data_IF_614468716674
#
_entry.id   IF_614468716674
#
_cell.length_a   1.000
_cell.length_b   1.000
_cell.length_c   1.000
_cell.angle_alpha   90.00
_cell.angle_beta   90.00
_cell.angle_gamma   90.00
#
_symmetry.space_group_name_H-M   'P 1'
#
loop_
_entity.id
_entity.type
_entity.pdbx_description
1 polymer ?
#
# COMPACT_ATOMS: atom_id res chain seq x y z
N UNK A 1 0.47 -26.43 14.75
CA UNK A 1 -0.87 -25.56 15.07
C UNK A 1 -1.73 -25.04 13.89
N UNK A 2 -2.78 -25.59 13.63
CA UNK A 2 -3.48 -25.07 12.31
C UNK A 2 -3.84 -24.26 11.92
N UNK A 3 -3.98 -23.15 11.34
CA UNK A 3 -4.73 -21.96 11.29
C UNK A 3 -6.24 -21.75 11.04
N UNK A 4 -6.97 -21.40 11.78
CA UNK A 4 -8.57 -21.66 11.61
C UNK A 4 -8.39 -21.61 10.00
N UNK A 5 -9.44 -21.71 9.15
CA UNK A 5 -9.84 -21.75 7.89
C UNK A 5 -9.78 -20.15 7.55
N UNK A 6 -10.28 -19.08 7.94
CA UNK A 6 -10.35 -17.67 7.75
C UNK A 6 -9.30 -17.10 8.16
N UNK A 7 -8.25 -17.50 8.91
CA UNK A 7 -7.25 -16.67 9.51
C UNK A 7 -6.59 -17.03 8.18
N UNK A 8 -6.35 -18.33 7.26
CA UNK A 8 -5.50 -18.73 6.45
C UNK A 8 -5.53 -18.27 4.99
N UNK A 9 -6.91 -17.82 4.82
CA UNK A 9 -7.16 -16.83 3.82
C UNK A 9 -6.97 -15.00 4.18
N UNK A 10 -6.70 -14.71 5.34
CA UNK A 10 -6.24 -13.49 5.90
C UNK A 10 -4.65 -13.77 5.47
N UNK A 11 -3.79 -14.63 5.93
CA UNK A 11 -2.66 -14.91 5.69
C UNK A 11 -1.86 -14.71 4.44
N UNK A 12 -2.95 -15.57 3.69
CA UNK A 12 -2.17 -15.50 1.67
C UNK A 12 -2.86 -14.29 1.26
N UNK A 13 -3.99 -13.94 1.44
CA UNK A 13 -4.50 -12.51 0.87
C UNK A 13 -3.13 -11.60 1.01
N UNK A 14 -2.70 -11.51 2.84
CA UNK A 14 -1.90 -10.34 2.54
C UNK A 14 -0.18 -10.63 2.24
N UNK A 15 0.14 -12.15 2.11
CA UNK A 15 1.10 -12.47 1.48
C UNK A 15 0.99 -12.41 -0.06
N UNK A 16 0.17 -12.15 -0.80
CA UNK A 16 -0.58 -11.89 -1.88
C UNK A 16 -0.12 -10.29 -2.40
N UNK A 17 -0.77 -9.92 -1.71
CA UNK A 17 -1.23 -8.09 -1.73
C UNK A 17 0.16 -7.91 -1.43
N UNK A 18 1.02 -8.06 -0.85
CA UNK A 18 2.73 -7.76 -0.44
C UNK A 18 3.58 -8.07 -1.72
N UNK A 19 3.47 -9.65 -2.14
CA UNK A 19 4.07 -10.16 -3.24
C UNK A 19 3.77 -9.05 -4.94
N UNK A 20 2.74 -8.93 -4.68
CA UNK A 20 1.93 -7.85 -6.00
C UNK A 20 2.37 -6.64 -5.53
N UNK A 21 2.46 -5.96 -4.44
CA UNK A 21 2.68 -4.60 -4.31
C UNK A 21 4.31 -4.22 -4.63
N UNK A 22 4.83 -5.51 -4.35
CA UNK A 22 6.35 -5.48 -4.53
C UNK A 22 7.09 -5.73 -6.04
N UNK A 23 6.64 -7.01 -6.83
CA UNK A 23 6.46 -7.17 -8.21
C UNK A 23 5.76 -5.89 -9.49
N UNK A 24 4.84 -5.32 -9.38
CA UNK A 24 3.93 -4.18 -9.72
C UNK A 24 4.70 -2.77 -9.65
N UNK A 25 5.17 -2.72 -8.19
CA UNK A 25 6.54 -1.53 -7.85
C UNK A 25 7.75 -1.77 -8.45
N UNK A 26 8.13 -2.92 -8.79
CA UNK A 26 9.39 -3.33 -9.64
C UNK A 26 9.19 -3.06 -10.87
N UNK A 27 7.73 -3.93 -11.42
CA UNK A 27 7.83 -3.53 -12.82
C UNK A 27 7.18 -1.98 -12.91
N UNK A 28 7.05 -1.10 -12.35
CA UNK A 28 6.83 0.08 -12.54
C UNK A 28 8.32 0.70 -12.91
N UNK A 29 8.84 0.80 -11.68
CA UNK A 29 10.40 1.29 -12.25
C UNK A 29 11.40 0.76 -13.42
N UNK A 30 10.68 -0.54 -13.24
CA UNK A 30 11.44 -1.30 -14.79
C UNK A 30 10.80 -0.14 -15.93
N UNK A 31 9.83 0.47 -15.81
CA UNK A 31 8.86 0.97 -16.64
C UNK A 31 9.57 2.07 -17.02
N UNK A 32 9.69 3.21 -15.75
CA UNK A 32 9.46 4.50 -15.92
C UNK A 32 11.00 4.84 -15.26
N UNK A 33 11.49 4.04 -15.44
CA UNK A 33 13.27 4.07 -15.15
C UNK A 33 13.46 4.14 -13.45
N UNK A 34 14.71 3.28 -13.16
CA UNK A 34 14.93 3.30 -11.57
C UNK A 34 14.76 4.80 -10.60
N UNK A 35 14.15 4.56 -9.79
CA UNK A 35 13.82 5.78 -8.79
C UNK A 35 12.73 6.32 -9.36
N UNK A 36 12.36 6.45 -10.36
CA UNK A 36 11.08 7.32 -11.18
C UNK A 36 9.53 6.90 -10.13
N UNK A 37 9.58 6.05 -9.33
CA UNK A 37 8.61 5.99 -8.40
C UNK A 37 8.65 6.41 -7.24
N UNK A 38 9.60 6.80 -6.57
CA UNK A 38 10.09 7.09 -5.45
C UNK A 38 10.34 8.68 -5.69
N UNK A 39 11.58 9.31 -6.61
CA UNK A 39 11.72 10.45 -6.94
C UNK A 39 9.91 11.28 -8.12
N UNK A 40 8.81 11.41 -7.72
CA UNK A 40 8.55 12.05 -8.63
C UNK A 40 8.81 13.38 -9.00
N UNK A 41 8.55 14.20 -9.88
CA UNK A 41 8.95 15.50 -10.46
C UNK A 41 9.43 16.15 -8.69
N UNK A 42 10.24 17.35 -8.62
CA UNK A 42 10.83 17.65 -7.85
C UNK A 42 9.76 18.34 -7.13
N UNK A 43 8.71 19.16 -7.39
CA UNK A 43 7.50 19.73 -7.08
C UNK A 43 6.16 18.86 -7.00
N UNK A 44 6.39 17.31 -7.13
CA UNK A 44 4.84 16.58 -7.58
C UNK A 44 4.66 15.78 -5.51
N UNK A 45 3.61 16.19 -5.09
CA UNK A 45 3.38 15.87 -3.26
C UNK A 45 2.83 14.43 -3.40
N UNK A 46 2.71 13.80 -4.81
CA UNK A 46 1.69 12.78 -5.22
C UNK A 46 2.52 11.79 -6.45
N UNK A 47 2.61 10.39 -6.23
CA UNK A 47 3.16 9.56 -7.19
C UNK A 47 1.97 8.45 -7.85
N UNK A 48 0.84 8.79 -8.94
CA UNK A 48 0.32 8.31 -9.33
C UNK A 48 0.08 6.50 -9.58
N UNK A 49 0.95 6.23 -10.14
CA UNK A 49 1.53 4.77 -10.62
C UNK A 49 1.57 4.61 -9.06
N UNK A 50 2.29 4.92 -8.40
CA UNK A 50 2.24 3.78 -7.19
C UNK A 50 0.66 4.27 -6.21
N UNK A 51 0.12 4.85 -6.61
CA UNK A 51 -1.18 4.54 -5.74
C UNK A 51 -2.22 4.08 -6.88
N UNK A 52 -1.89 3.69 -7.98
CA UNK A 52 -2.43 2.27 -8.81
C UNK A 52 -2.42 1.40 -8.84
N UNK A 53 -0.65 0.82 -7.89
CA UNK A 53 -0.27 0.05 -7.85
C UNK A 53 -0.80 -0.49 -6.49
N UNK A 54 -0.48 0.35 -5.58
CA UNK A 54 -1.37 -0.08 -4.20
C UNK A 54 -2.58 -0.22 -4.21
N UNK A 55 -3.62 0.28 -5.27
CA UNK A 55 -5.33 0.07 -5.04
C UNK A 55 -5.17 -1.63 -6.09
N UNK A 56 -4.59 -2.04 -6.96
CA UNK A 56 -4.45 -3.45 -7.58
C UNK A 56 -4.03 -4.02 -6.56
N UNK A 57 -2.87 -3.77 -5.89
CA UNK A 57 -2.18 -4.77 -4.50
C UNK A 57 -3.48 -5.68 -3.70
N UNK A 58 -3.83 -3.87 -3.02
CA UNK A 58 -5.31 -4.19 -2.27
C UNK A 58 -6.19 -5.00 -2.85
N UNK A 59 -6.70 -4.56 -3.92
CA UNK A 59 -8.01 -5.05 -4.82
C UNK A 59 -7.75 -6.68 -4.55
N UNK A 60 -6.47 -6.99 -5.12
CA UNK A 60 -6.06 -8.66 -4.90
C UNK A 60 -6.45 -9.29 -3.37
N UNK A 61 -6.04 -8.88 -2.48
CA UNK A 61 -6.00 -9.85 -1.16
C UNK A 61 -7.29 -9.15 -0.62
N UNK A 62 -8.25 -8.26 -1.19
CA UNK A 62 -9.59 -8.08 -0.73
C UNK A 62 -10.69 -8.59 -1.06
N UNK A 63 -10.16 -9.37 -2.52
CA UNK A 63 -10.49 -10.40 -3.69
C UNK A 63 -10.35 -11.82 -2.71
N UNK A 64 -9.69 -12.36 -2.03
CA UNK A 64 -9.21 -13.22 -1.63
C UNK A 64 -9.81 -13.74 -0.34
N UNK A 65 -9.40 -12.66 0.74
CA UNK A 65 -10.11 -12.68 2.31
C UNK A 65 -11.21 -11.62 2.15
N UNK A 66 -12.14 -10.56 1.30
CA UNK A 66 -13.03 -10.15 1.53
C UNK A 66 -13.17 -9.26 2.20
N UNK A 67 -13.94 -8.54 3.08
CA UNK A 67 -14.23 -7.60 4.07
C UNK A 67 -13.06 -7.46 4.69
N UNK A 68 -12.50 -8.65 5.75
CA UNK A 68 -11.70 -8.34 6.57
C UNK A 68 -10.95 -7.67 6.12
N UNK A 69 -10.32 -8.36 4.76
CA UNK A 69 -8.98 -7.57 4.40
C UNK A 69 -9.03 -6.06 4.69
N UNK A 70 -9.75 -5.47 4.66
CA UNK A 70 -10.00 -3.80 4.27
C UNK A 70 -9.55 -3.34 5.87
N UNK A 71 -9.60 -3.62 6.73
CA UNK A 71 -9.01 -3.66 8.34
C UNK A 71 -7.26 -4.10 8.36
N UNK A 72 -6.94 -4.75 7.10
CA UNK A 72 -5.73 -5.16 7.50
C UNK A 72 -5.02 -4.49 6.74
N UNK A 73 -5.70 -4.25 5.31
CA UNK A 73 -5.00 -3.23 4.39
C UNK A 73 -4.18 -2.08 5.08
N UNK A 74 -5.28 -1.77 6.09
CA UNK A 74 -4.93 -0.52 6.70
C UNK A 74 -3.82 -0.81 7.71
N UNK A 75 -4.37 -1.52 8.41
CA UNK A 75 -3.08 -1.54 9.03
C UNK A 75 -1.80 -1.50 8.44
N UNK A 76 -1.64 -2.43 7.68
CA UNK A 76 -0.53 -2.57 6.76
C UNK A 76 0.02 -1.44 5.94
N UNK A 77 -0.37 0.03 5.56
CA UNK A 77 -0.65 0.73 5.21
C UNK A 77 -0.03 1.64 6.28
N UNK A 78 -0.62 2.01 7.40
CA UNK A 78 -0.15 2.32 8.76
C UNK A 78 1.71 2.19 8.93
N UNK A 79 1.52 0.98 9.15
CA UNK A 79 3.26 0.13 9.76
C UNK A 79 3.31 0.33 8.36
N UNK A 80 3.71 0.41 7.14
CA UNK A 80 4.35 0.87 6.13
C UNK A 80 4.67 2.25 6.19
N UNK A 81 4.16 2.97 6.78
CA UNK A 81 4.49 4.99 6.41
C UNK A 81 5.23 4.79 7.62
N UNK A 82 4.81 4.50 8.65
CA UNK A 82 5.32 4.51 10.11
C UNK A 82 7.19 4.29 10.09
N UNK A 83 7.22 3.02 8.90
CA UNK A 83 8.85 2.06 8.52
C UNK A 83 9.09 3.61 7.69
N UNK A 84 8.83 3.87 6.61
CA UNK A 84 8.98 4.67 5.69
C UNK A 84 9.43 6.19 6.63
N UNK A 85 8.52 6.83 7.36
CA UNK A 85 9.03 8.12 7.83
C UNK A 85 10.04 7.76 8.94
N UNK A 86 10.08 6.56 9.61
CA UNK A 86 11.23 6.25 10.33
C UNK A 86 12.87 6.29 9.81
N UNK A 87 12.91 5.41 8.71
CA UNK A 87 13.59 5.39 7.96
C UNK A 87 14.15 7.02 7.49
N UNK A 88 13.56 7.73 6.97
CA UNK A 88 13.66 9.12 6.27
C UNK A 88 13.94 10.05 7.71
N UNK A 89 13.57 9.76 8.21
CA UNK A 89 13.76 10.79 9.60
C UNK A 89 15.06 9.99 10.35
N UNK A 90 15.43 8.98 10.48
CA UNK A 90 17.14 8.91 10.50
C UNK A 90 18.22 8.90 9.69
N UNK A 91 17.87 9.20 8.10
CA UNK A 91 18.40 10.01 7.08
C UNK A 91 18.75 11.20 7.34
N UNK A 92 17.02 12.01 7.85
CA UNK A 92 17.35 13.26 8.06
C UNK A 92 17.92 14.23 8.86
N UNK A 93 17.45 13.44 10.17
CA UNK A 93 18.25 13.98 11.62
C UNK A 93 19.28 14.45 11.92
N UNK A 94 20.40 14.17 11.07
CA UNK A 94 21.69 14.42 11.08
C UNK A 94 21.98 15.95 10.82
N UNK A 95 21.18 16.11 9.64
CA UNK A 95 21.52 17.46 8.63
C UNK A 95 19.99 18.89 8.93
N UNK A 96 18.98 18.30 9.61
CA UNK A 96 18.25 19.03 9.69
C UNK A 96 17.19 19.19 11.07
N UNK A 97 17.43 20.24 11.94
CA UNK A 97 16.75 20.17 13.27
C UNK A 97 15.29 19.95 13.23
N UNK A 98 14.37 20.72 12.25
CA UNK A 98 12.86 20.22 11.82
C UNK A 98 12.65 18.61 10.93
N UNK A 99 13.39 17.97 10.61
CA UNK A 99 13.07 17.00 9.62
C UNK A 99 12.08 16.19 10.13
N UNK A 100 11.03 16.02 10.99
CA UNK A 100 10.22 15.29 10.89
C UNK A 100 8.81 16.26 10.66
N UNK A 101 8.93 17.60 10.76
CA UNK A 101 7.94 18.72 10.08
C UNK A 101 7.68 18.88 8.31
N UNK A 102 9.12 18.17 8.22
CA UNK A 102 9.55 18.48 6.72
C UNK A 102 8.61 17.10 6.08
N UNK A 103 8.99 16.45 6.80
CA UNK A 103 8.69 14.74 5.91
C UNK A 103 7.33 14.58 6.07
N UNK A 104 6.39 15.04 6.95
CA UNK A 104 5.04 14.73 7.38
C UNK A 104 4.57 15.84 6.36
N UNK A 105 4.86 17.26 6.60
CA UNK A 105 4.06 18.10 5.30
C UNK A 105 4.27 17.96 3.56
N UNK A 106 5.69 17.29 3.45
CA UNK A 106 5.89 16.58 1.79
C UNK A 106 5.10 15.59 1.58
N UNK A 107 5.17 14.57 2.85
CA UNK A 107 4.52 13.28 2.20
C UNK A 107 3.00 13.39 2.91
N UNK A 108 2.41 14.10 3.45
CA UNK A 108 1.07 13.67 4.18
C UNK A 108 0.14 13.90 3.35
N UNK A 109 0.31 14.24 1.87
CA UNK A 109 -0.69 13.88 1.04
C UNK A 109 -0.76 12.36 0.39
N UNK A 110 0.75 12.39 0.10
CA UNK A 110 0.69 10.77 -0.66
C UNK A 110 0.19 9.54 0.73
N UNK A 111 0.25 10.36 1.58
CA UNK A 111 0.13 9.36 2.35
C UNK A 111 -1.18 8.77 2.67
N UNK A 112 -2.00 9.94 2.74
CA UNK A 112 -3.62 10.27 2.60
C UNK A 112 -3.97 9.21 1.37
N UNK A 113 -3.57 9.86 0.55
CA UNK A 113 -3.98 9.21 -1.20
C UNK A 113 -3.37 8.06 -0.97
N UNK A 114 -2.61 7.12 -0.67
CA UNK A 114 -2.50 5.38 -0.53
C UNK A 114 -3.15 4.91 0.05
N UNK A 115 -2.92 5.68 1.45
CA UNK A 115 -4.13 4.73 2.56
C UNK A 115 -5.54 4.94 1.92
N UNK A 116 -6.19 5.72 1.10
CA UNK A 116 -7.32 6.06 0.39
C UNK A 116 -7.26 4.80 -0.81
N UNK A 117 -6.06 4.89 -1.54
CA UNK A 117 -5.96 3.94 -2.40
C UNK A 117 -6.49 2.10 -2.30
N UNK A 118 -5.43 2.16 -1.02
CA UNK A 118 -5.29 1.05 -0.36
C UNK A 118 -7.02 0.11 0.13
N UNK A 119 -7.76 1.16 0.69
CA UNK A 119 -8.94 0.95 1.34
C UNK A 119 -9.72 1.40 0.12
N UNK A 120 -9.78 1.29 -1.05
CA UNK A 120 -10.57 1.44 -1.97
C UNK A 120 -10.32 0.36 -2.78
N UNK A 121 -9.01 -0.23 -3.12
CA UNK A 121 -8.80 -1.23 -3.57
C UNK A 121 -9.27 -2.15 -3.12
N UNK A 122 -8.90 -2.53 -1.40
CA UNK A 122 -9.22 -3.26 -1.20
C UNK A 122 -10.91 -4.01 -0.84
N UNK A 123 -11.66 -2.49 -1.06
CA UNK A 123 -13.01 -2.60 -0.57
C UNK A 123 -13.43 -2.99 -2.57
N UNK A 124 -12.90 -2.87 -3.15
CA UNK A 124 -13.56 -2.83 -4.87
C UNK A 124 -13.45 -4.71 -4.78
N UNK A 125 -12.18 -5.04 -4.41
CA UNK A 125 -11.62 -6.55 -4.05
C UNK A 125 -12.65 -7.39 -3.59
N UNK A 126 -12.89 -7.01 -2.40
CA UNK A 126 -14.08 -7.66 -1.38
C UNK A 126 -15.13 -7.71 -2.54
N UNK A 127 -15.83 -6.83 -2.86
CA UNK A 127 -17.36 -6.55 -4.05
C UNK A 127 -17.25 -7.50 -5.12
N UNK A 128 -16.10 -7.52 -5.59
CA UNK A 128 -16.09 -8.55 -6.61
C UNK A 128 -16.14 -9.94 -6.33
N UNK A 129 -15.29 -10.27 -5.09
CA UNK A 129 -15.56 -11.57 -4.40
C UNK A 129 -16.69 -11.48 -3.93
N UNK A 130 -17.88 -10.72 -3.31
CA UNK A 130 -19.02 -11.19 -3.15
C UNK A 130 -19.99 -11.42 -4.48
N UNK A 131 -19.86 -10.79 -5.35
CA UNK A 131 -20.78 -11.06 -6.74
C UNK A 131 -20.08 -12.35 -7.08
N UNK A 132 -19.06 -13.23 -7.11
CA UNK A 132 -18.58 -14.44 -7.35
C UNK A 132 -19.24 -15.49 -6.59
N UNK A 133 -19.50 -15.04 -5.59
CA UNK A 133 -19.82 -16.31 -4.65
C UNK A 133 -21.91 -15.76 -5.03
N UNK A 134 -22.11 -14.86 -5.43
CA UNK A 134 -23.32 -14.87 -5.05
C UNK A 134 -24.30 -15.25 -6.73
N UNK A 135 -23.19 -15.65 -7.55
CA UNK A 135 -23.41 -16.16 -8.70
C UNK A 135 -23.10 -17.67 -9.08
N UNK A 136 -22.29 -18.25 -7.63
CA UNK A 136 -21.95 -19.60 -7.74
C UNK A 136 -23.15 -20.28 -7.36
#
# INVERSE_FOLDING_TARGET
MTLAPANRRLFIATAMAMALMWLLGFLANLLVGAGAMVAGPADSYTNPLSLLVTAVAMAAGGWIAGKRFIGVALAFMCLLWIAIVFVLFRISAPVQADALSRILTFNGLQVFLSTLAACTGAAIGAWLQIRRTAKA
#
